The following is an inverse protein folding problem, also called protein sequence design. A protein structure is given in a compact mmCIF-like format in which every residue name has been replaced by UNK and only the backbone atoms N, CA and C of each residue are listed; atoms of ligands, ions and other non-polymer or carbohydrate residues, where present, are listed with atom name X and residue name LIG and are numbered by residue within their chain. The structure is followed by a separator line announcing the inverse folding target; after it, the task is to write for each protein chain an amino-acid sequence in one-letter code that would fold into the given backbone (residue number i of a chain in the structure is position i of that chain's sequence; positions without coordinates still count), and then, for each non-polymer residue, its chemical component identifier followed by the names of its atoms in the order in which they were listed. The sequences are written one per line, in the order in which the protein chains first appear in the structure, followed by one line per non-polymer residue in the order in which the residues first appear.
data_IF_299225527678
#
_entry.id   IF_299225527678
#
_cell.length_a   1.000
_cell.length_b   1.000
_cell.length_c   1.000
_cell.angle_alpha   90.00
_cell.angle_beta   90.00
_cell.angle_gamma   90.00
#
_symmetry.space_group_name_H-M   'P 1'
#
loop_
_entity.id
_entity.type
_entity.pdbx_description
1 polymer ?
#
# COMPACT_ATOMS: atom_id res chain seq x y z
N UNK A 1 10.91 7.69 -3.67
CA UNK A 1 10.27 9.36 -3.77
C UNK A 1 11.99 10.31 -3.33
N UNK A 2 13.35 10.08 -2.89
CA UNK A 2 14.12 10.82 -2.70
C UNK A 2 14.98 10.42 -4.27
N UNK A 3 14.52 9.10 -4.51
CA UNK A 3 16.11 9.22 -5.75
C UNK A 3 15.16 9.67 -6.75
N UNK A 4 14.02 10.45 -6.56
CA UNK A 4 13.55 10.95 -7.89
C UNK A 4 13.97 12.37 -7.98
N UNK A 5 14.13 12.94 -7.31
CA UNK A 5 15.24 14.63 -7.13
C UNK A 5 16.71 14.51 -7.16
N UNK A 6 17.42 13.03 -7.28
CA UNK A 6 18.40 12.78 -7.47
C UNK A 6 19.16 12.81 -6.25
N UNK A 7 18.50 12.94 -4.71
CA UNK A 7 18.98 12.42 -3.64
C UNK A 7 19.28 13.97 -3.12
N UNK A 8 18.49 14.61 -3.53
CA UNK A 8 18.79 16.22 -3.15
C UNK A 8 17.58 16.97 -2.16
N UNK A 9 18.27 17.11 -0.55
CA UNK A 9 16.88 17.22 0.02
C UNK A 9 16.33 18.35 -0.08
N UNK A 10 16.88 19.62 -0.20
CA UNK A 10 15.96 20.57 -0.54
C UNK A 10 14.83 20.31 -1.67
N UNK A 11 15.22 19.48 -2.77
CA UNK A 11 13.93 19.34 -3.56
C UNK A 11 13.42 18.73 -2.97
N UNK A 12 13.45 17.34 -2.38
CA UNK A 12 12.93 16.15 -1.35
C UNK A 12 11.59 17.14 -1.08
N UNK A 13 11.95 17.88 0.18
CA UNK A 13 10.96 18.78 0.96
C UNK A 13 10.50 19.61 0.20
N UNK A 14 10.81 19.97 -1.06
CA UNK A 14 10.02 21.31 -1.88
C UNK A 14 8.58 20.80 -2.41
N UNK A 15 9.39 19.26 -3.34
CA UNK A 15 8.41 18.24 -4.13
C UNK A 15 8.32 17.45 -3.28
N UNK A 16 7.42 17.20 -2.15
CA UNK A 16 7.41 16.47 -1.31
C UNK A 16 5.85 15.85 -1.48
N UNK A 17 5.45 16.88 -2.02
CA UNK A 17 3.29 16.51 -2.25
C UNK A 17 3.35 16.01 -3.43
N UNK A 18 4.17 15.74 -4.84
CA UNK A 18 4.14 15.58 -6.23
C UNK A 18 5.03 14.57 -5.83
N UNK A 19 5.62 13.66 -5.05
CA UNK A 19 6.62 12.44 -5.15
C UNK A 19 5.80 11.00 -4.90
N UNK A 20 6.09 10.49 -5.70
CA UNK A 20 5.39 9.07 -5.90
C UNK A 20 5.98 7.75 -5.98
N UNK A 21 5.33 6.65 -5.12
CA UNK A 21 6.33 5.87 -5.65
C UNK A 21 4.69 5.28 -6.43
N UNK A 22 4.75 5.06 -8.04
CA UNK A 22 4.05 4.65 -9.09
C UNK A 22 3.91 2.83 -8.67
N UNK A 23 2.87 2.33 -9.41
CA UNK A 23 2.41 1.51 -9.52
C UNK A 23 3.34 0.84 -10.88
N UNK A 24 3.56 -0.83 -11.23
CA UNK A 24 3.89 -0.57 -12.37
C UNK A 24 2.97 -0.17 -13.96
N UNK A 25 3.67 0.12 -14.97
CA UNK A 25 2.89 -0.11 -16.55
C UNK A 25 1.99 -1.09 -16.78
N UNK A 26 1.09 -0.82 -17.07
CA UNK A 26 -0.07 -1.96 -17.92
C UNK A 26 0.56 -2.95 -18.62
N UNK A 27 1.98 -2.36 -19.16
CA UNK A 27 2.75 -3.69 -20.07
C UNK A 27 3.58 -5.22 -19.46
N UNK A 28 3.53 -4.79 -17.76
CA UNK A 28 3.61 -6.24 -16.86
C UNK A 28 2.23 -6.92 -16.71
N UNK A 29 1.65 -6.31 -16.51
CA UNK A 29 -0.06 -7.26 -16.39
C UNK A 29 0.13 -7.38 -14.54
N UNK A 30 -0.03 -8.55 -14.54
CA UNK A 30 0.09 -9.01 -12.92
C UNK A 30 1.09 -9.70 -12.60
N UNK A 31 2.22 -9.64 -13.65
CA UNK A 31 3.77 -10.33 -13.76
C UNK A 31 4.62 -9.35 -12.35
N UNK A 32 5.57 -9.63 -11.73
CA UNK A 32 6.77 -9.29 -11.25
C UNK A 32 7.09 -8.32 -12.13
N UNK A 33 7.03 -6.86 -12.12
CA UNK A 33 8.24 -6.00 -12.95
C UNK A 33 9.38 -6.00 -12.06
N UNK A 34 10.31 -5.47 -12.94
CA UNK A 34 12.03 -4.84 -12.37
C UNK A 34 11.74 -4.26 -11.42
N UNK A 35 12.46 -3.95 -10.82
CA UNK A 35 12.77 -2.82 -9.57
C UNK A 35 12.45 -1.57 -9.61
N UNK A 36 12.77 -0.90 -10.88
CA UNK A 36 12.78 0.23 -11.58
C UNK A 36 11.79 0.68 -12.37
N UNK A 37 10.93 -0.75 -12.61
CA UNK A 37 9.62 -0.12 -13.39
C UNK A 37 8.64 -0.68 -12.73
N UNK A 38 8.45 -0.57 -11.33
CA UNK A 38 7.39 -0.84 -10.43
C UNK A 38 7.32 -1.89 -9.47
N UNK A 39 8.84 -2.60 -9.64
CA UNK A 39 8.93 -3.43 -8.43
C UNK A 39 9.47 -3.30 -7.32
N UNK A 40 9.47 -1.93 -6.67
CA UNK A 40 9.80 -1.61 -5.14
C UNK A 40 7.78 -1.15 -4.92
N UNK A 41 6.98 -0.49 -5.59
CA UNK A 41 5.81 -0.93 -5.37
C UNK A 41 5.40 -2.36 -4.96
N UNK A 42 5.14 -3.21 -5.28
CA UNK A 42 5.34 -4.48 -5.41
C UNK A 42 5.69 -4.84 -3.86
N UNK A 43 7.16 -4.57 -3.98
CA UNK A 43 7.58 -5.11 -2.23
C UNK A 43 6.78 -3.97 -1.10
N UNK A 44 6.56 -3.16 -1.12
CA UNK A 44 6.07 -2.02 -0.52
C UNK A 44 4.94 -2.00 -0.12
N UNK A 45 3.69 -2.41 -1.33
CA UNK A 45 2.01 -2.88 -0.97
C UNK A 45 2.83 -4.37 -0.04
N UNK A 46 3.00 -5.18 -0.79
CA UNK A 46 3.39 -6.44 0.67
C UNK A 46 3.84 -6.10 2.01
N UNK A 47 4.70 -5.70 1.98
CA UNK A 47 5.10 -5.33 3.46
C UNK A 47 3.78 -4.29 4.08
N UNK A 48 3.33 -3.42 3.38
CA UNK A 48 2.53 -3.01 4.42
C UNK A 48 0.89 -3.94 4.24
N UNK A 49 0.74 -4.73 3.61
CA UNK A 49 -0.35 -5.28 3.44
C UNK A 49 0.25 -6.58 5.03
N UNK A 50 1.42 -6.63 4.64
CA UNK A 50 1.54 -7.59 6.33
C UNK A 50 1.65 -6.40 7.55
N UNK A 51 2.02 -5.68 7.35
CA UNK A 51 2.27 -4.49 8.49
C UNK A 51 0.51 -4.62 9.17
N UNK A 52 -0.13 -4.31 8.37
CA UNK A 52 -1.92 -3.88 8.17
C UNK A 52 -2.13 -4.56 9.29
N UNK A 53 -2.27 -6.51 8.71
CA UNK A 53 -2.70 -7.54 8.70
C UNK A 53 -2.29 -7.77 10.27
N UNK A 54 -0.80 -7.41 10.49
CA UNK A 54 0.07 -7.71 11.63
C UNK A 54 -0.78 -6.64 12.62
N UNK A 55 -0.81 -5.81 12.59
CA UNK A 55 -1.88 -4.53 13.32
C UNK A 55 -3.19 -4.98 13.79
N UNK A 56 -4.12 -5.63 13.11
CA UNK A 56 -5.45 -6.12 13.10
C UNK A 56 -4.91 -7.49 14.33
N UNK A 57 -4.29 -8.31 14.02
CA UNK A 57 -3.97 -9.50 14.71
C UNK A 57 -3.70 -8.59 16.24
N UNK A 58 -2.84 -7.79 16.14
CA UNK A 58 -2.42 -6.81 17.66
C UNK A 58 -3.90 -6.19 18.43
N UNK A 59 -4.93 -5.65 17.95
CA UNK A 59 -6.08 -5.17 18.28
C UNK A 59 -7.10 -6.49 18.89
N UNK A 60 -7.01 -7.35 17.42
CA UNK A 60 -7.92 -8.66 18.44
C UNK A 60 -7.15 -9.31 19.90
N UNK A 61 -5.88 -8.88 19.71
CA UNK A 61 -5.24 -9.48 20.94
C UNK A 61 -4.87 -8.87 22.12
N UNK A 62 -5.41 -7.89 22.33
CA UNK A 62 -5.64 -6.55 23.07
C UNK A 62 -7.24 -6.82 23.53
N UNK A 63 -7.88 -7.00 22.44
CA UNK A 63 -8.74 -6.83 23.06
C UNK A 63 -9.52 -8.63 23.84
N UNK A 64 -8.65 -9.53 23.48
CA UNK A 64 -8.86 -10.41 24.12
C UNK A 64 -7.97 -10.50 25.40
N UNK A 65 -7.19 -10.13 25.51
CA UNK A 65 -6.18 -10.08 27.43
C UNK A 65 -7.31 -8.85 28.32
N UNK A 66 -7.57 -7.99 27.75
CA UNK A 66 -8.58 -7.33 28.57
C UNK A 66 -9.89 -7.55 28.73
N UNK A 67 -10.48 -8.93 28.00
CA UNK A 67 -11.78 -9.53 27.96
C UNK A 67 -12.53 -8.87 27.66
N UNK A 68 -12.41 -7.95 26.88
CA UNK A 68 -13.61 -6.85 26.27
C UNK A 68 -14.46 -7.73 24.63
N UNK A 69 -15.32 -7.22 24.20
CA UNK A 69 -15.95 -7.72 23.13
C UNK A 69 -14.62 -6.90 22.17
N UNK A 70 -14.81 -7.89 20.89
CA UNK A 70 -14.16 -7.95 19.61
C UNK A 70 -14.64 -6.75 18.35
N UNK A 71 -15.51 -5.75 19.00
CA UNK A 71 -16.06 -5.34 17.43
C UNK A 71 -15.20 -4.29 17.04
N UNK A 72 -14.21 -3.42 17.83
CA UNK A 72 -12.81 -2.91 17.17
C UNK A 72 -12.34 -3.65 16.06
N UNK A 73 -12.00 -5.04 16.55
CA UNK A 73 -11.40 -5.96 15.49
C UNK A 73 -12.30 -6.08 14.08
N UNK A 74 -13.29 -6.27 14.43
CA UNK A 74 -14.28 -6.93 13.16
C UNK A 74 -14.34 -5.60 12.55
N UNK A 75 -14.72 -3.91 13.14
CA UNK A 75 -15.04 -3.20 12.31
C UNK A 75 -13.85 -2.83 11.08
N UNK A 76 -12.62 -2.89 11.92
CA UNK A 76 -11.19 -2.74 11.47
C UNK A 76 -11.02 -3.47 9.85
N UNK A 77 -11.52 -4.51 9.85
CA UNK A 77 -11.31 -5.21 9.15
C UNK A 77 -12.11 -4.99 7.73
N UNK A 78 -13.41 -4.32 8.03
CA UNK A 78 -14.41 -3.81 7.00
C UNK A 78 -13.54 -2.69 6.66
N UNK A 79 -12.34 -1.96 7.41
CA UNK A 79 -11.46 -0.81 6.63
C UNK A 79 -10.67 -1.89 5.61
N UNK A 80 -10.00 -2.81 6.07
CA UNK A 80 -8.83 -3.29 5.20
C UNK A 80 -9.60 -4.36 4.13
N UNK A 81 -11.30 -4.68 4.04
CA UNK A 81 -11.57 -4.62 2.81
C UNK A 81 -11.61 -3.76 1.96
N UNK A 82 -11.82 -2.47 2.32
CA UNK A 82 -11.75 -1.52 1.24
C UNK A 82 -10.32 -1.34 0.34
N UNK A 83 -9.61 -1.44 1.50
CA UNK A 83 -8.28 -0.93 1.66
C UNK A 83 -7.67 -2.14 0.28
N UNK A 84 -8.17 -3.40 0.69
CA UNK A 84 -7.79 -4.60 -0.34
C UNK A 84 -8.23 -5.05 -1.82
N UNK A 85 -9.76 -4.24 -1.50
CA UNK A 85 -10.53 -3.92 -3.41
C UNK A 85 -9.60 -2.99 -3.53
N UNK A 86 -9.45 -1.98 -3.28
CA UNK A 86 -8.36 -0.62 -4.02
C UNK A 86 -7.45 -1.57 -4.39
N UNK A 87 -5.99 -1.75 -3.91
CA UNK A 87 -5.35 -2.27 -3.92
C UNK A 87 -4.67 -3.36 -4.31
N UNK A 88 -5.57 -4.50 -4.32
CA UNK A 88 -5.19 -5.99 -4.58
C UNK A 88 -6.53 -6.85 -5.49
N UNK A 89 -7.36 -6.70 -4.81
CA UNK A 89 -8.84 -7.64 -6.04
C UNK A 89 -8.90 -6.89 -7.27
N UNK A 90 -9.39 -5.38 -7.14
CA UNK A 90 -9.76 -4.62 -8.32
C UNK A 90 -8.65 -4.43 -9.34
N UNK A 91 -7.30 -4.54 -8.95
CA UNK A 91 -5.85 -4.82 -10.07
C UNK A 91 -6.00 -6.35 -10.56
N UNK A 92 -6.17 -7.30 -9.85
CA UNK A 92 -6.31 -9.06 -9.85
C UNK A 92 -7.31 -9.11 -11.17
N UNK A 93 -8.67 -8.40 -10.66
CA UNK A 93 -9.62 -8.89 -11.37
C UNK A 93 -9.47 -7.88 -13.12
N UNK A 94 -8.85 -6.68 -12.73
CA UNK A 94 -8.69 -6.32 -14.14
C UNK A 94 -7.17 -6.90 -15.11
N UNK A 95 -6.55 -7.52 -14.31
CA UNK A 95 -5.75 -8.55 -14.89
C UNK A 95 -4.48 -7.43 -14.86
N UNK A 96 -4.04 -5.90 -14.44
CA UNK A 96 -2.77 -5.47 -14.16
C UNK A 96 -3.25 -4.47 -12.78
N UNK A 97 -1.47 -4.69 -12.40
CA UNK A 97 -1.38 -4.04 -11.39
C UNK A 97 -1.18 -2.23 -11.80
N UNK A 98 -1.17 -1.73 -12.75
CA UNK A 98 -1.03 -0.24 -13.80
C UNK A 98 -2.90 0.17 -12.55
N UNK A 99 -3.53 -0.87 -12.02
CA UNK A 99 -4.68 -0.03 -11.93
C UNK A 99 -4.94 0.14 -9.98
N UNK A 100 -3.75 0.47 -9.08
CA UNK A 100 -3.48 0.13 -8.07
C UNK A 100 -3.30 1.66 -7.89
N UNK A 101 -3.30 2.29 -6.56
CA UNK A 101 -3.06 3.21 -5.84
C UNK A 101 -2.01 3.51 -5.52
N UNK A 102 -1.38 4.91 -6.18
CA UNK A 102 0.39 5.16 -6.32
C UNK A 102 0.48 5.58 -4.40
N UNK A 103 1.43 5.43 -4.34
CA UNK A 103 1.97 5.69 -2.68
C UNK A 103 2.65 7.49 -3.00
N UNK A 104 1.81 8.56 -2.77
CA UNK A 104 2.23 9.72 -2.86
C UNK A 104 0.80 10.84 -2.09
N UNK A 105 1.43 12.25 -1.69
CA UNK A 105 0.41 13.03 -1.27
C UNK A 105 -0.91 13.17 -2.40
N UNK A 106 -0.38 14.43 -3.27
CA UNK A 106 -0.72 14.19 -4.67
C UNK A 106 -1.49 12.91 -5.52
N UNK A 107 -0.78 12.37 -5.46
CA UNK A 107 -0.57 11.47 -6.42
C UNK A 107 -1.71 10.34 -6.25
N UNK A 108 -2.06 9.85 -4.59
CA UNK A 108 -3.05 8.90 -4.30
C UNK A 108 -4.15 9.62 -4.09
#
# INVERSE_FOLDING_TARGET
MLSQVGWSIPEFVRQLFWLALEPPGPEWGLRMPPLNDGGWYIISSFLLLVSVMMWWVRTYLLAAQHKMGKHIAWAFLAAIWLFLVLGLFRPVLMGSWSEAVPYGIFPH
#
